data_IF_833979839042
#
_entry.id   IF_833979839042
#
_cell.length_a   1.000
_cell.length_b   1.000
_cell.length_c   1.000
_cell.angle_alpha   90.00
_cell.angle_beta   90.00
_cell.angle_gamma   90.00
#
_symmetry.space_group_name_H-M   'P 1'
#
loop_
_entity.id
_entity.type
_entity.pdbx_description
1 polymer ?
#
# COMPACT_ATOMS: atom_id res chain seq x y z
N UNK A 1 20.50 10.29 -4.09
CA UNK A 1 19.97 10.36 -3.00
C UNK A 1 20.72 12.24 -2.35
N UNK A 2 19.71 12.88 -2.40
CA UNK A 2 19.79 14.58 -2.16
C UNK A 2 19.80 14.86 -0.27
N UNK A 3 20.34 15.53 0.26
CA UNK A 3 20.46 15.61 1.68
C UNK A 3 20.39 17.16 2.02
N UNK A 4 20.04 17.11 3.17
CA UNK A 4 19.88 18.60 3.94
C UNK A 4 20.74 18.41 5.13
N UNK A 5 21.96 18.16 5.50
CA UNK A 5 22.29 18.04 7.07
C UNK A 5 21.87 16.58 7.15
N UNK A 6 21.31 16.29 7.63
CA UNK A 6 21.30 14.78 8.25
C UNK A 6 19.53 14.11 8.12
N UNK A 7 18.69 14.67 7.11
CA UNK A 7 17.36 14.62 6.77
C UNK A 7 17.43 14.71 5.05
N UNK A 8 16.75 14.06 4.89
CA UNK A 8 16.22 13.53 3.13
C UNK A 8 15.79 13.90 2.50
N UNK A 9 16.17 14.80 1.63
CA UNK A 9 14.98 15.46 0.80
C UNK A 9 14.18 14.31 -0.18
N UNK A 10 13.21 14.11 -0.20
CA UNK A 10 12.46 13.28 -1.15
C UNK A 10 11.60 14.47 -2.05
N UNK A 11 11.79 13.62 -3.34
CA UNK A 11 11.15 14.72 -4.67
C UNK A 11 9.69 14.67 -4.60
N UNK A 12 8.54 14.41 -4.49
CA UNK A 12 7.29 13.77 -5.34
C UNK A 12 7.75 13.90 -6.70
N UNK A 13 6.12 12.66 -7.04
CA UNK A 13 5.47 12.42 -7.98
C UNK A 13 5.16 14.02 -9.00
N UNK A 14 4.27 14.24 -7.66
CA UNK A 14 2.94 15.31 -7.85
C UNK A 14 4.01 16.25 -8.13
N UNK A 15 5.17 16.99 -7.36
CA UNK A 15 6.02 17.99 -8.00
C UNK A 15 6.71 17.74 -9.08
N UNK A 16 6.99 16.61 -9.73
CA UNK A 16 7.45 16.37 -10.86
C UNK A 16 6.57 16.69 -12.52
N UNK A 17 5.52 16.20 -11.59
CA UNK A 17 4.46 16.33 -12.87
C UNK A 17 3.70 17.90 -13.19
N UNK A 18 3.97 18.59 -11.93
CA UNK A 18 3.71 19.91 -11.97
C UNK A 18 4.21 20.61 -12.83
N UNK A 19 5.62 20.48 -12.23
CA UNK A 19 7.00 21.00 -13.15
C UNK A 19 6.89 21.30 -14.67
N UNK A 20 6.69 19.94 -14.99
CA UNK A 20 6.57 19.49 -16.72
C UNK A 20 5.73 20.61 -17.38
N UNK A 21 5.03 21.37 -16.20
CA UNK A 21 3.72 22.11 -16.84
C UNK A 21 4.50 23.96 -17.24
N UNK A 22 5.84 23.69 -16.36
CA UNK A 22 6.43 25.15 -16.38
C UNK A 22 7.89 24.82 -16.69
N UNK A 23 7.94 24.83 -18.52
CA UNK A 23 9.07 24.38 -19.17
C UNK A 23 9.88 25.61 -19.17
N UNK A 24 9.48 26.71 -18.78
CA UNK A 24 10.89 27.78 -18.88
C UNK A 24 11.05 27.91 -17.34
N UNK A 25 10.65 27.41 -16.20
CA UNK A 25 11.33 27.55 -15.39
C UNK A 25 12.20 26.57 -14.73
N UNK A 26 12.94 25.41 -15.63
CA UNK A 26 13.01 24.49 -15.12
C UNK A 26 14.63 24.41 -14.39
N UNK A 27 15.57 25.25 -14.80
CA UNK A 27 16.66 25.83 -14.71
C UNK A 27 16.62 26.37 -13.26
N UNK A 28 16.03 27.18 -13.57
CA UNK A 28 15.77 28.05 -11.44
C UNK A 28 15.14 26.66 -10.81
N UNK A 29 14.30 26.01 -10.66
CA UNK A 29 14.07 24.70 -10.48
C UNK A 29 14.94 24.16 -9.65
N UNK A 30 16.58 23.87 -10.52
CA UNK A 30 16.65 22.82 -10.54
C UNK A 30 18.17 23.54 -9.72
N UNK A 31 18.45 24.68 -9.78
CA UNK A 31 19.50 25.73 -9.38
C UNK A 31 18.96 26.25 -7.91
N UNK A 32 17.37 26.27 -7.72
CA UNK A 32 16.74 26.51 -6.32
C UNK A 32 16.76 25.62 -5.40
N UNK A 33 16.59 23.95 -5.66
CA UNK A 33 16.79 23.32 -5.12
C UNK A 33 17.75 22.49 -4.89
N UNK A 34 18.87 22.85 -5.73
CA UNK A 34 20.46 22.19 -5.28
C UNK A 34 20.45 23.14 -4.03
N UNK A 35 20.56 24.89 -4.03
CA UNK A 35 20.96 25.75 -3.01
C UNK A 35 20.19 24.85 -1.76
N UNK A 36 18.57 24.71 -1.96
CA UNK A 36 17.73 24.34 -0.43
C UNK A 36 18.05 22.78 -0.20
N UNK A 37 19.06 21.89 -1.15
CA UNK A 37 19.58 20.99 -0.46
C UNK A 37 21.05 21.22 0.19
N UNK A 38 21.60 22.46 -0.30
CA UNK A 38 22.92 23.01 0.62
C UNK A 38 22.68 23.60 1.47
N UNK A 39 21.89 24.17 1.69
CA UNK A 39 21.59 24.61 2.93
C UNK A 39 20.03 25.53 2.69
N UNK A 40 18.40 25.60 3.46
CA UNK A 40 17.47 25.51 3.40
C UNK A 40 17.42 27.46 3.96
N UNK A 41 18.24 27.47 4.39
CA UNK A 41 18.51 29.10 5.42
C UNK A 41 19.36 29.74 4.38
N UNK A 42 20.04 29.29 3.10
CA UNK A 42 20.79 30.42 2.20
C UNK A 42 20.24 31.41 2.25
N UNK A 43 21.15 32.47 1.77
CA UNK A 43 20.65 34.23 2.29
C UNK A 43 20.03 34.14 0.73
N UNK A 44 20.67 33.60 -0.26
CA UNK A 44 20.25 33.80 -1.89
C UNK A 44 18.60 32.95 -1.72
N UNK A 45 18.27 32.33 -0.87
CA UNK A 45 16.85 31.21 -0.89
C UNK A 45 16.06 31.99 0.42
N UNK A 46 14.83 32.82 0.15
CA UNK A 46 13.70 32.76 1.03
C UNK A 46 12.73 31.46 1.13
N UNK A 47 13.37 30.96 2.36
CA UNK A 47 12.52 29.53 3.07
C UNK A 47 11.52 30.59 3.66
N UNK A 48 10.04 29.84 4.05
CA UNK A 48 9.79 30.19 5.14
C UNK A 48 8.11 29.42 5.59
N UNK A 49 7.71 29.20 6.59
CA UNK A 49 6.88 28.74 7.35
C UNK A 49 5.59 28.92 6.66
N UNK A 50 4.40 28.27 6.12
CA UNK A 50 3.22 29.15 5.63
C UNK A 50 1.93 29.08 7.17
N UNK A 51 2.28 30.08 8.20
CA UNK A 51 1.21 29.98 9.22
C UNK A 51 0.00 30.17 9.14
N UNK A 52 -0.28 30.72 8.10
CA UNK A 52 -1.88 30.78 7.69
C UNK A 52 -2.43 29.21 7.03
N UNK A 53 -2.00 28.41 6.77
CA UNK A 53 -2.59 27.25 6.45
C UNK A 53 -3.31 26.56 7.85
N UNK A 54 -4.42 25.72 7.31
CA UNK A 54 -5.42 24.72 8.43
C UNK A 54 -4.66 23.92 9.14
N UNK A 55 -3.16 23.74 8.35
CA UNK A 55 -2.46 21.88 8.83
C UNK A 55 -1.05 22.61 8.94
N UNK A 56 -0.42 23.10 10.02
CA UNK A 56 0.71 23.52 10.00
C UNK A 56 2.25 22.62 9.70
N UNK A 57 2.92 22.74 9.06
CA UNK A 57 4.26 21.65 8.49
C UNK A 57 4.47 21.71 7.07
N UNK A 58 3.53 23.19 6.49
CA UNK A 58 4.12 23.74 5.22
C UNK A 58 5.06 24.91 5.26
N UNK A 59 5.72 24.63 3.95
CA UNK A 59 7.08 25.69 3.98
C UNK A 59 6.96 25.56 2.71
N UNK A 60 7.49 27.11 2.23
CA UNK A 60 7.74 27.97 0.50
C UNK A 60 9.26 28.36 0.24
N UNK A 61 9.47 27.69 -0.21
CA UNK A 61 10.98 28.28 -1.03
C UNK A 61 10.67 29.27 -2.07
N UNK A 62 11.40 30.42 -2.17
CA UNK A 62 11.40 31.41 -3.54
C UNK A 62 12.00 30.29 -4.68
N UNK A 63 11.48 30.20 -5.98
CA UNK A 63 12.27 30.27 -7.16
C UNK A 63 12.75 31.45 -7.95
N UNK A 64 11.64 32.23 -7.56
CA UNK A 64 11.75 33.54 -8.43
C UNK A 64 10.72 34.56 -7.81
N UNK A 65 10.54 35.63 -8.55
CA UNK A 65 9.18 36.60 -8.03
C UNK A 65 7.68 36.46 -8.35
N UNK A 66 7.79 34.97 -8.85
CA UNK A 66 6.22 34.55 -9.69
C UNK A 66 6.17 33.34 -8.99
N UNK A 67 6.81 32.52 -8.83
CA UNK A 67 7.32 30.81 -8.46
C UNK A 67 7.31 30.45 -7.06
N UNK A 68 6.78 29.59 -6.55
CA UNK A 68 6.90 29.01 -5.34
C UNK A 68 7.13 27.79 -5.48
N UNK A 69 7.82 26.99 -4.40
CA UNK A 69 7.88 25.72 -4.27
C UNK A 69 7.44 25.12 -3.21
N UNK A 70 6.43 24.33 -2.69
CA UNK A 70 5.67 24.12 -1.21
C UNK A 70 6.71 22.29 -1.25
N UNK A 71 7.41 23.01 0.16
CA UNK A 71 8.10 21.77 0.86
C UNK A 71 7.40 21.15 2.11
N UNK A 72 6.72 19.86 2.79
CA UNK A 72 6.47 19.78 4.08
C UNK A 72 7.60 19.09 4.66
N UNK A 73 7.58 20.14 6.24
CA UNK A 73 8.95 19.38 7.27
C UNK A 73 8.10 18.40 8.04
N UNK A 74 9.15 17.55 7.66
CA UNK A 74 9.12 16.34 8.78
C UNK A 74 10.26 15.31 9.50
N UNK A 75 10.16 14.99 10.81
CA UNK A 75 10.90 14.97 11.12
C UNK A 75 12.65 14.56 10.94
N UNK A 76 12.16 13.72 10.11
CA UNK A 76 13.73 12.62 9.16
C UNK A 76 13.66 13.33 7.64
N UNK A 77 12.82 14.34 7.59
CA UNK A 77 12.84 14.00 6.09
C UNK A 77 12.26 15.35 5.01
N UNK A 78 13.02 16.15 4.10
CA UNK A 78 12.10 17.33 3.74
C UNK A 78 11.90 16.41 2.42
N UNK A 79 10.55 16.54 1.82
CA UNK A 79 9.27 16.73 1.13
C UNK A 79 8.94 17.83 0.05
N UNK A 80 9.30 17.87 -1.43
CA UNK A 80 8.91 19.03 -2.05
C UNK A 80 8.05 18.37 -3.20
N UNK A 81 6.87 19.01 -2.53
CA UNK A 81 5.49 18.69 -2.80
C UNK A 81 4.82 19.19 -3.90
N UNK A 82 5.64 20.51 -4.45
CA UNK A 82 4.17 21.00 -5.82
C UNK A 82 5.27 22.28 -5.71
N UNK A 83 4.82 22.99 -6.95
CA UNK A 83 5.37 23.75 -7.52
C UNK A 83 4.48 24.70 -8.58
N UNK A 84 3.83 26.06 -8.22
CA UNK A 84 3.13 26.75 -9.38
C UNK A 84 3.53 27.94 -8.84
N UNK A 85 2.77 29.30 -9.94
CA UNK A 85 2.46 30.70 -9.17
C UNK A 85 2.28 30.87 -7.67
N UNK A 86 2.53 31.87 -7.10
CA UNK A 86 2.70 32.27 -5.77
C UNK A 86 1.18 31.80 -5.39
N UNK A 87 0.24 32.77 -5.73
CA UNK A 87 -1.13 32.23 -5.47
C UNK A 87 -1.75 30.94 -5.38
N UNK A 88 -1.13 30.70 -6.39
CA UNK A 88 -1.49 28.81 -6.63
C UNK A 88 -1.34 27.78 -5.40
N UNK A 89 0.09 28.00 -5.44
CA UNK A 89 0.98 27.45 -4.67
C UNK A 89 0.74 27.79 -3.14
N UNK A 90 0.24 29.14 -2.69
CA UNK A 90 -0.44 28.45 -1.47
C UNK A 90 -1.69 28.30 -1.08
N UNK A 91 -2.99 28.31 -2.35
CA UNK A 91 -3.90 27.49 -1.99
C UNK A 91 -3.85 26.46 -2.50
N UNK A 92 -3.22 25.27 -3.19
CA UNK A 92 -2.87 24.04 -3.06
C UNK A 92 -2.70 23.84 -1.68
N UNK A 93 -1.73 24.06 -0.95
CA UNK A 93 -1.00 23.88 0.29
C UNK A 93 -1.82 23.98 1.33
N UNK A 94 -2.77 25.20 1.71
CA UNK A 94 -3.67 25.65 2.14
C UNK A 94 -4.80 24.32 2.29
N UNK A 95 -5.61 24.17 1.09
CA UNK A 95 -6.22 23.09 0.75
C UNK A 95 -5.97 21.03 1.26
N UNK A 96 -4.77 21.06 1.73
CA UNK A 96 -4.20 20.14 1.96
C UNK A 96 -3.81 19.68 3.40
N UNK A 97 -3.82 18.07 3.41
CA UNK A 97 -3.09 17.88 4.36
C UNK A 97 -1.76 16.96 4.31
N UNK A 98 -0.33 17.09 4.97
CA UNK A 98 0.36 15.99 4.63
C UNK A 98 0.10 14.74 5.63
N UNK A 99 0.29 13.73 5.15
CA UNK A 99 -0.30 12.42 5.91
C UNK A 99 1.12 11.31 5.70
N UNK A 100 1.93 11.10 6.54
CA UNK A 100 2.57 9.79 7.00
C UNK A 100 2.16 9.06 7.62
N UNK A 101 2.52 7.93 6.84
CA UNK A 101 1.92 6.23 7.21
C UNK A 101 3.32 6.02 7.78
N UNK A 102 3.52 5.70 9.08
CA UNK A 102 4.67 5.22 9.71
C UNK A 102 5.11 4.12 9.65
N UNK A 103 4.11 3.31 9.43
CA UNK A 103 4.37 1.67 9.48
C UNK A 103 5.03 1.38 8.21
N UNK A 104 4.29 1.79 6.74
CA UNK A 104 5.01 1.72 5.67
C UNK A 104 5.79 2.31 5.00
N UNK A 105 6.45 3.70 5.52
CA UNK A 105 7.15 5.15 5.47
C UNK A 105 6.99 5.60 3.97
N UNK A 106 6.07 5.84 3.61
CA UNK A 106 5.10 6.38 2.53
C UNK A 106 4.26 7.45 3.00
N UNK A 107 4.31 8.86 2.03
CA UNK A 107 3.72 9.75 2.21
C UNK A 107 2.50 9.81 1.57
N UNK A 108 1.71 10.54 2.04
CA UNK A 108 0.62 10.89 0.99
C UNK A 108 -0.17 12.33 1.60
N UNK A 109 -0.56 12.89 0.45
CA UNK A 109 -1.02 14.00 0.54
C UNK A 109 -2.72 14.42 0.55
N UNK A 110 -3.25 14.44 1.42
CA UNK A 110 -4.93 14.47 1.40
C UNK A 110 -5.30 15.40 0.58
N UNK A 111 -6.18 15.18 -0.53
CA UNK A 111 -6.79 16.10 -1.16
C UNK A 111 -7.84 17.14 -0.09
N UNK A 112 -8.65 18.22 0.00
CA UNK A 112 -9.21 19.38 0.23
C UNK A 112 -10.59 19.00 0.68
N UNK A 113 -11.13 19.05 2.15
CA UNK A 113 -11.74 18.34 2.79
C UNK A 113 -12.98 18.62 2.08
N UNK A 114 -13.43 20.05 1.77
CA UNK A 114 -14.27 20.01 0.44
C UNK A 114 -14.78 19.29 -0.69
N UNK A 115 -13.76 18.89 -1.10
CA UNK A 115 -13.44 17.68 -2.35
C UNK A 115 -13.92 16.38 -1.23
N UNK A 116 -13.46 15.87 -0.31
CA UNK A 116 -13.84 14.92 0.28
C UNK A 116 -15.52 14.87 0.88
N UNK A 117 -16.13 16.19 1.45
CA UNK A 117 -17.31 16.23 1.45
C UNK A 117 -18.70 15.92 0.36
N UNK A 118 -18.15 16.75 -1.16
CA UNK A 118 -19.36 16.52 -1.41
C UNK A 118 -19.41 14.86 -2.28
N UNK A 119 -17.98 13.58 -2.18
CA UNK A 119 -18.05 12.40 -2.42
C UNK A 119 -18.58 11.72 -0.99
N UNK A 120 -19.19 12.23 -0.18
CA UNK A 120 -19.63 11.56 1.57
C UNK A 120 -21.00 12.08 1.56
N UNK A 121 -22.35 12.00 1.24
CA UNK A 121 -23.48 11.46 1.51
C UNK A 121 -23.57 9.78 2.25
N UNK A 122 -23.07 10.20 3.00
CA UNK A 122 -23.09 8.49 4.19
C UNK A 122 -24.62 8.34 4.46
N UNK A 123 -24.82 7.09 5.09
CA UNK A 123 -25.34 6.80 6.19
C UNK A 123 -24.65 5.45 6.87
N UNK A 124 -24.62 5.73 8.11
CA UNK A 124 -24.46 4.37 9.62
C UNK A 124 -23.34 3.42 9.11
N UNK A 125 -22.67 3.94 10.00
CA UNK A 125 -21.59 3.07 11.34
C UNK A 125 -20.90 1.32 10.88
N UNK A 126 -21.45 1.00 9.95
CA UNK A 126 -20.99 -0.27 9.20
C UNK A 126 -19.65 -0.79 8.76
N UNK A 127 -18.71 0.16 8.59
CA UNK A 127 -18.22 -0.05 6.94
C UNK A 127 -16.63 0.13 7.70
N UNK A 128 -16.28 0.12 8.80
CA UNK A 128 -15.21 0.63 9.30
C UNK A 128 -13.74 -0.63 9.24
N UNK A 129 -14.40 -1.68 8.80
CA UNK A 129 -13.41 -2.90 7.78
C UNK A 129 -12.83 -2.46 6.71
N UNK A 130 -13.13 -1.93 5.40
CA UNK A 130 -13.05 -1.51 4.25
C UNK A 130 -12.63 -0.34 4.09
N UNK A 131 -11.05 0.58 4.75
CA UNK A 131 -10.50 1.59 4.19
C UNK A 131 -9.58 1.42 3.41
N UNK A 132 -10.53 1.11 1.77
CA UNK A 132 -9.05 1.55 0.70
C UNK A 132 -9.89 3.10 0.36
N UNK A 133 -8.82 3.77 0.48
CA UNK A 133 -8.60 5.25 -0.17
C UNK A 133 -9.15 4.82 -1.69
N UNK A 134 -10.21 4.60 -2.06
CA UNK A 134 -10.69 4.92 -3.60
C UNK A 134 -10.37 6.40 -4.35
N UNK A 135 -9.21 7.18 -3.28
CA UNK A 135 -9.16 8.15 -3.63
C UNK A 135 -8.33 8.11 -5.23
N UNK A 136 -9.07 8.32 -6.21
CA UNK A 136 -8.50 8.08 -7.23
C UNK A 136 -8.60 7.14 -8.31
N UNK A 137 -9.95 6.45 -8.21
CA UNK A 137 -10.21 5.33 -8.97
C UNK A 137 -11.75 5.98 -9.76
N UNK A 138 -12.07 5.28 -10.99
CA UNK A 138 -13.11 5.75 -11.35
C UNK A 138 -14.44 5.22 -11.01
N UNK A 139 -15.44 5.35 -11.06
CA UNK A 139 -16.67 4.59 -10.67
C UNK A 139 -16.54 3.10 -10.77
N UNK A 140 -16.47 2.57 -11.88
CA UNK A 140 -16.14 1.21 -12.61
C UNK A 140 -15.21 0.28 -11.34
N UNK A 141 -14.13 1.51 -11.12
CA UNK A 141 -12.92 0.30 -11.01
C UNK A 141 -13.53 0.33 -9.79
N UNK A 142 -14.42 1.39 -8.59
CA UNK A 142 -14.59 0.80 -7.49
C UNK A 142 -15.45 0.14 -7.68
N UNK A 143 -16.77 0.13 -8.29
CA UNK A 143 -17.57 -1.38 -8.94
C UNK A 143 -16.79 -2.75 -8.80
N UNK A 144 -15.91 -2.47 -9.60
CA UNK A 144 -15.22 -3.96 -9.68
C UNK A 144 -14.33 -4.61 -7.97
N UNK A 145 -13.32 -3.55 -7.48
CA UNK A 145 -13.36 -3.48 -6.29
C UNK A 145 -14.62 -4.07 -5.46
N UNK A 146 -15.58 -3.87 -5.27
CA UNK A 146 -16.66 -4.27 -4.38
C UNK A 146 -17.07 -5.22 -4.93
N UNK A 147 -17.07 -5.86 -6.15
CA UNK A 147 -17.46 -7.23 -6.80
C UNK A 147 -16.37 -8.20 -6.05
N UNK A 148 -15.51 -7.55 -6.30
CA UNK A 148 -14.39 -8.77 -5.87
C UNK A 148 -14.49 -9.11 -3.91
N UNK A 149 -14.54 -7.77 -3.53
CA UNK A 149 -14.85 -7.88 -1.78
C UNK A 149 -16.19 -9.01 -2.07
N UNK A 150 -17.45 -8.84 -2.20
CA UNK A 150 -18.64 -9.57 -2.67
C UNK A 150 -18.41 -10.78 -2.86
N UNK A 151 -17.16 -11.12 -3.96
CA UNK A 151 -16.35 -13.03 -4.05
C UNK A 151 -16.31 -13.05 -3.00
N UNK A 152 -15.25 -12.61 -2.21
CA UNK A 152 -14.85 -13.31 -1.13
C UNK A 152 -16.36 -13.48 0.37
N UNK A 153 -17.37 -12.57 0.32
CA UNK A 153 -18.22 -12.98 0.98
C UNK A 153 -18.97 -14.06 0.20
N UNK A 154 -19.25 -14.22 -1.18
CA UNK A 154 -20.14 -14.91 -1.67
C UNK A 154 -19.68 -16.58 -1.25
N UNK A 155 -18.44 -16.55 -1.45
CA UNK A 155 -17.63 -17.81 -0.94
C UNK A 155 -17.59 -18.23 -0.11
N UNK A 156 -17.41 -17.02 1.03
CA UNK A 156 -17.61 -17.70 2.70
C UNK A 156 -15.81 -17.65 3.02
N UNK A 157 -15.28 -17.36 2.29
CA UNK A 157 -13.85 -17.35 2.14
C UNK A 157 -13.08 -17.32 3.93
N UNK A 158 -13.66 -16.12 4.69
CA UNK A 158 -13.46 -16.12 5.81
C UNK A 158 -13.70 -16.97 6.61
N UNK A 159 -15.45 -17.66 6.06
CA UNK A 159 -15.75 -18.45 7.26
C UNK A 159 -14.78 -19.89 7.14
N UNK A 160 -14.80 -20.35 6.00
CA UNK A 160 -14.09 -21.53 5.76
C UNK A 160 -12.44 -21.47 5.86
N UNK A 161 -11.46 -20.41 6.10
CA UNK A 161 -10.26 -19.82 6.55
C UNK A 161 -9.96 -20.01 8.18
N UNK A 162 -11.28 -19.23 8.65
CA UNK A 162 -11.15 -19.28 10.66
C UNK A 162 -11.42 -20.99 10.68
N UNK A 163 -12.79 -21.51 9.76
CA UNK A 163 -12.87 -23.28 10.02
C UNK A 163 -11.88 -23.70 10.35
N UNK A 164 -11.09 -23.78 8.77
CA UNK A 164 -9.54 -24.62 8.66
C UNK A 164 -8.44 -24.22 9.49
N UNK A 165 -8.33 -22.93 9.85
CA UNK A 165 -7.38 -22.47 11.00
C UNK A 165 -7.57 -22.88 12.30
N UNK A 166 -9.06 -22.94 12.78
CA UNK A 166 -9.44 -24.00 14.23
C UNK A 166 -8.89 -25.43 13.68
N UNK A 167 -9.27 -26.24 12.89
CA UNK A 167 -9.09 -27.48 12.59
C UNK A 167 -7.30 -27.73 12.57
N UNK A 168 -6.74 -27.24 12.13
CA UNK A 168 -5.03 -27.32 11.56
C UNK A 168 -4.59 -27.13 12.87
N UNK A 169 -5.34 -25.78 13.62
CA UNK A 169 -4.59 -25.63 14.83
C UNK A 169 -4.57 -26.73 15.98
N UNK A 170 -5.55 -27.14 15.81
CA UNK A 170 -6.42 -28.68 17.01
C UNK A 170 -5.58 -29.70 16.85
N UNK A 171 -5.49 -30.20 15.31
CA UNK A 171 -4.36 -31.29 14.54
C UNK A 171 -2.81 -30.77 15.57
N UNK A 172 -2.53 -29.39 15.06
CA UNK A 172 -0.92 -29.14 15.46
C UNK A 172 -0.81 -29.26 16.79
N UNK A 173 -2.26 -28.66 17.81
CA UNK A 173 -1.75 -28.94 19.35
C UNK A 173 -1.99 -30.25 19.80
N UNK A 174 -2.88 -31.57 18.50
CA UNK A 174 -2.62 -32.84 19.45
C UNK A 174 -1.29 -33.28 18.70
N UNK A 175 -0.94 -33.11 17.83
CA UNK A 175 0.16 -33.88 17.41
C UNK A 175 1.56 -33.34 17.79
N UNK A 176 1.82 -31.94 18.51
CA UNK A 176 2.72 -31.39 19.41
C UNK A 176 2.52 -32.00 20.75
N UNK A 177 1.34 -32.36 21.21
CA UNK A 177 1.46 -32.93 22.57
C UNK A 177 1.54 -34.69 22.24
N UNK A 178 1.68 -35.30 21.48
CA UNK A 178 1.91 -36.66 21.19
C UNK A 178 3.62 -37.07 21.54
N UNK A 179 4.00 -35.76 20.20
CA UNK A 179 5.31 -35.83 19.69
C UNK A 179 6.13 -35.60 21.34
N UNK A 180 5.41 -34.49 22.02
CA UNK A 180 6.33 -34.14 23.62
C UNK A 180 6.23 -35.38 24.33
N UNK A 181 4.83 -36.39 24.43
CA UNK A 181 5.03 -37.15 24.98
C UNK A 181 6.02 -38.40 24.82
N UNK A 182 6.47 -38.22 23.78
CA UNK A 182 7.09 -39.30 23.22
C UNK A 182 8.54 -38.98 23.05
N UNK A 183 8.78 -37.49 23.32
CA UNK A 183 10.45 -37.33 23.03
C UNK A 183 10.79 -36.63 24.41
N UNK A 184 10.07 -36.68 25.65
CA UNK A 184 10.46 -36.07 26.73
C UNK A 184 11.69 -36.65 26.96
N UNK A 185 11.70 -38.10 27.29
CA UNK A 185 12.88 -38.99 27.94
C UNK A 185 14.49 -38.60 26.90
N UNK A 186 14.20 -38.97 25.94
CA UNK A 186 15.42 -38.97 25.10
C UNK A 186 15.86 -37.37 25.17
N UNK A 187 14.92 -36.19 25.47
CA UNK A 187 15.80 -34.92 25.16
C UNK A 187 16.24 -34.95 26.66
N UNK A 188 15.97 -35.52 27.69
CA UNK A 188 16.34 -35.30 29.18
C UNK A 188 15.66 -34.12 29.69
N UNK A 189 14.68 -34.40 29.67
CA UNK A 189 13.81 -33.23 29.90
C UNK A 189 12.83 -34.35 31.47
N UNK A 190 12.33 -33.59 32.00
CA UNK A 190 11.81 -33.94 33.38
C UNK A 190 10.47 -34.44 33.12
N UNK A 191 9.73 -34.35 32.53
CA UNK A 191 8.53 -34.35 31.44
C UNK A 191 7.96 -33.57 30.49
N UNK A 192 6.65 -34.08 29.71
CA UNK A 192 6.44 -33.19 28.91
C UNK A 192 5.64 -32.00 29.07
N UNK A 193 6.07 -31.31 30.20
CA UNK A 193 5.29 -30.01 30.68
C UNK A 193 6.93 -29.07 31.48
N UNK A 194 7.44 -29.84 31.01
CA UNK A 194 8.93 -29.13 31.27
C UNK A 194 9.64 -27.70 30.70
N UNK A 195 9.45 -26.81 30.91
CA UNK A 195 9.69 -25.57 30.46
C UNK A 195 11.49 -25.72 29.56
N UNK A 196 12.26 -26.28 30.24
CA UNK A 196 13.62 -26.68 29.30
C UNK A 196 13.04 -27.25 27.88
N UNK A 197 11.96 -27.60 27.74
CA UNK A 197 11.27 -28.55 26.16
C UNK A 197 11.08 -27.11 25.42
N UNK A 198 10.94 -25.63 25.63
CA UNK A 198 10.62 -24.82 24.69
C UNK A 198 10.89 -24.54 23.54
N UNK A 199 12.54 -24.76 23.71
CA UNK A 199 13.06 -24.35 22.08
C UNK A 199 12.71 -25.81 21.85
N UNK A 200 12.37 -26.36 21.84
CA UNK A 200 12.13 -27.70 20.95
C UNK A 200 10.66 -27.33 20.84
N UNK A 201 9.79 -27.13 21.54
CA UNK A 201 8.30 -26.84 20.61
C UNK A 201 8.63 -25.35 20.06
N UNK A 202 9.31 -24.36 19.83
CA UNK A 202 9.22 -23.94 18.83
C UNK A 202 10.31 -23.97 18.00
N UNK A 203 11.19 -24.67 17.81
CA UNK A 203 11.70 -25.48 16.49
C UNK A 203 10.89 -26.42 15.95
N UNK A 204 10.00 -26.86 16.43
CA UNK A 204 8.52 -28.23 16.25
C UNK A 204 7.47 -27.11 15.10
N UNK A 205 7.45 -26.15 16.18
CA UNK A 205 6.26 -24.94 15.37
C UNK A 205 6.96 -24.30 14.16
N UNK A 206 7.63 -24.01 14.26
CA UNK A 206 8.51 -23.34 13.23
C UNK A 206 8.66 -23.86 12.27
N UNK A 207 9.51 -25.17 12.07
CA UNK A 207 9.24 -26.19 11.18
C UNK A 207 7.57 -26.36 10.35
N UNK A 208 6.62 -26.28 11.53
CA UNK A 208 5.62 -27.45 10.88
C UNK A 208 5.20 -25.41 10.17
N UNK A 209 4.85 -24.61 10.45
CA UNK A 209 4.68 -23.01 9.99
C UNK A 209 5.59 -23.03 8.90
N UNK A 210 6.57 -23.84 8.53
CA UNK A 210 7.16 -23.14 6.81
C UNK A 210 6.84 -23.78 5.70
N UNK A 211 6.85 -25.69 6.19
CA UNK A 211 6.42 -26.42 6.20
C UNK A 211 4.66 -26.12 5.19
N UNK A 212 4.10 -25.77 6.09
CA UNK A 212 2.87 -25.07 5.98
C UNK A 212 2.41 -24.21 4.83
N UNK A 213 3.39 -23.27 4.83
CA UNK A 213 3.25 -21.95 3.54
C UNK A 213 2.59 -22.61 2.06
N UNK A 214 3.24 -23.59 1.60
CA UNK A 214 2.65 -23.35 0.40
C UNK A 214 1.08 -23.68 0.64
N UNK A 215 0.79 -24.23 0.81
CA UNK A 215 -0.55 -24.97 0.98
C UNK A 215 -1.49 -23.60 1.33
N UNK A 216 -1.38 -23.16 2.27
CA UNK A 216 -1.48 -21.89 2.95
C UNK A 216 -1.78 -20.58 1.69
N UNK A 217 -0.82 -20.60 1.03
CA UNK A 217 -0.80 -19.57 0.13
C UNK A 217 -1.18 -20.19 -1.04
N UNK A 218 -1.88 -21.84 -1.37
CA UNK A 218 -2.10 -22.09 -2.47
C UNK A 218 -3.79 -21.90 -2.26
N UNK A 219 -4.38 -22.06 -0.96
CA UNK A 219 -5.51 -21.49 -0.69
C UNK A 219 -6.03 -20.16 -1.04
N UNK A 220 -5.34 -19.82 -0.14
CA UNK A 220 -5.26 -17.73 -0.82
C UNK A 220 -5.40 -17.61 -2.35
N UNK A 221 -4.49 -17.80 -2.65
CA UNK A 221 -4.42 -17.65 -4.37
C UNK A 221 -5.28 -18.28 -4.99
N UNK A 222 -6.24 -19.29 -4.07
CA UNK A 222 -7.49 -20.00 -5.31
C UNK A 222 -8.77 -19.34 -4.75
N UNK A 223 -8.87 -18.36 -3.40
CA UNK A 223 -9.81 -17.70 -3.23
C UNK A 223 -9.87 -16.15 -4.09
N UNK A 224 -8.31 -15.63 -3.82
CA UNK A 224 -8.78 -14.46 -5.27
C UNK A 224 -8.95 -14.75 -6.18
N UNK A 225 -8.68 -15.74 -6.99
CA UNK A 225 -9.14 -16.27 -8.31
C UNK A 225 -10.13 -16.39 -8.73
N UNK A 226 -11.10 -17.52 -7.10
CA UNK A 226 -12.45 -17.10 -7.54
C UNK A 226 -13.09 -15.79 -6.91
N UNK A 227 -12.67 -15.05 -6.14
CA UNK A 227 -13.10 -12.92 -6.19
C UNK A 227 -12.94 -12.48 -7.30
N UNK A 228 -12.06 -12.51 -7.93
CA UNK A 228 -11.81 -12.32 -9.58
C UNK A 228 -12.73 -12.42 -10.83
N UNK A 229 -13.14 -13.80 -10.67
CA UNK A 229 -13.99 -14.20 -11.53
C UNK A 229 -15.44 -13.94 -11.21
N UNK A 230 -15.88 -13.91 -9.80
CA UNK A 230 -16.84 -13.34 -9.55
C UNK A 230 -16.95 -11.78 -9.94
N UNK A 231 -15.98 -10.85 -9.76
CA UNK A 231 -16.06 -10.15 -10.16
C UNK A 231 -16.25 -9.37 -11.79
N UNK A 232 -15.52 -10.29 -12.16
CA UNK A 232 -15.86 -9.96 -13.94
C UNK A 232 -17.46 -10.64 -14.12
N UNK A 233 -17.45 -11.64 -13.76
CA UNK A 233 -19.05 -11.95 -13.82
C UNK A 233 -19.85 -10.88 -13.29
N UNK A 234 -20.27 -10.70 -12.40
CA UNK A 234 -20.81 -9.79 -11.65
C UNK A 234 -20.63 -7.96 -12.19
N UNK A 235 -19.85 -7.38 -12.47
CA UNK A 235 -19.39 -6.39 -12.85
C UNK A 235 -19.37 -5.86 -14.28
N UNK A 236 -19.39 -7.20 -15.29
CA UNK A 236 -19.25 -7.00 -16.74
C UNK A 236 -18.77 -5.75 -17.32
N UNK A 237 -17.12 -5.70 -16.43
CA UNK A 237 -16.17 -4.42 -16.78
C UNK A 237 -15.11 -5.04 -17.23
N UNK A 238 -14.57 -5.62 -18.21
CA UNK A 238 -12.89 -5.97 -17.47
C UNK A 238 -12.29 -4.89 -18.38
N UNK A 239 -12.67 -4.24 -19.28
CA UNK A 239 -11.67 -2.98 -19.27
C UNK A 239 -11.22 -2.14 -18.20
N UNK A 240 -12.45 -2.10 -17.14
CA UNK A 240 -12.15 -1.37 -15.76
C UNK A 240 -11.16 -2.26 -14.85
N UNK A 241 -11.50 -3.64 -14.63
CA UNK A 241 -10.87 -4.50 -13.85
C UNK A 241 -9.26 -4.24 -14.40
N UNK A 242 -8.93 -4.47 -15.76
CA UNK A 242 -7.89 -4.28 -16.37
C UNK A 242 -6.97 -3.40 -15.82
N UNK A 243 -7.27 -1.73 -16.10
CA UNK A 243 -7.22 -0.79 -15.56
C UNK A 243 -6.73 -0.72 -14.49
N UNK A 244 -7.49 -1.02 -13.36
CA UNK A 244 -7.13 -1.28 -11.93
C UNK A 244 -5.84 -2.01 -11.63
N UNK A 245 -5.82 -3.15 -12.40
CA UNK A 245 -4.77 -4.20 -11.90
C UNK A 245 -3.59 -3.52 -12.68
N UNK A 246 -3.50 -2.49 -13.94
CA UNK A 246 -2.50 -2.15 -14.01
C UNK A 246 -1.82 -0.57 -13.34
N UNK A 247 -2.54 0.03 -12.82
CA UNK A 247 -2.92 0.90 -11.85
C UNK A 247 -1.88 0.02 -10.23
N UNK A 248 -2.26 -1.15 -10.19
CA UNK A 248 -1.90 -1.51 -8.65
C UNK A 248 -0.62 -2.09 -9.06
N UNK A 249 -0.20 -2.75 -10.40
CA UNK A 249 0.96 -3.11 -10.75
C UNK A 249 1.94 -1.99 -10.43
N UNK A 250 2.08 -0.94 -10.88
CA UNK A 250 2.14 0.58 -11.12
C UNK A 250 2.77 1.25 -9.54
N UNK A 251 1.48 1.11 -9.04
CA UNK A 251 2.04 1.81 -7.69
C UNK A 251 2.56 0.44 -6.78
N UNK A 252 2.13 -0.46 -6.86
CA UNK A 252 2.94 -1.07 -5.45
C UNK A 252 4.33 -2.54 -6.40
N UNK A 253 5.56 -1.41 -7.50
CA UNK A 253 6.46 -1.63 -8.29
C UNK A 253 6.30 -3.66 -8.16
N UNK A 254 4.91 -3.80 -8.88
CA UNK A 254 5.03 -5.54 -8.77
C UNK A 254 5.81 -5.93 -9.92
N UNK A 255 6.64 -7.40 -9.22
CA UNK A 255 7.65 -7.76 -10.45
C UNK A 255 6.10 -8.53 -11.05
N UNK A 256 6.61 -8.50 -12.84
CA UNK A 256 6.06 -8.86 -13.70
C UNK A 256 5.93 -10.43 -14.13
N UNK A 257 7.74 -10.76 -14.02
CA UNK A 257 8.13 -12.01 -13.95
C UNK A 257 8.42 -12.83 -12.51
N UNK A 258 7.79 -13.01 -12.17
CA UNK A 258 7.67 -14.20 -10.77
C UNK A 258 8.02 -15.67 -11.16
N UNK A 259 8.92 -15.80 -10.76
CA UNK A 259 9.43 -17.63 -10.81
C UNK A 259 8.52 -18.58 -10.25
N UNK A 260 8.15 -20.07 -11.04
CA UNK A 260 7.08 -20.54 -10.52
C UNK A 260 7.44 -21.14 -9.06
N UNK A 261 8.78 -21.38 -8.39
CA UNK A 261 8.72 -21.93 -6.94
C UNK A 261 8.42 -20.72 -5.98
N UNK A 262 9.09 -19.23 -6.27
CA UNK A 262 8.70 -18.13 -5.22
C UNK A 262 7.19 -18.00 -5.36
N UNK A 263 6.44 -18.15 -6.25
CA UNK A 263 4.83 -17.70 -6.28
C UNK A 263 4.59 -18.94 -5.68
N UNK A 264 4.61 -20.42 -5.51
CA UNK A 264 4.05 -21.33 -4.78
C UNK A 264 4.52 -21.10 -3.25
N UNK A 265 5.72 -20.73 -2.87
CA UNK A 265 6.16 -20.86 -0.89
C UNK A 265 6.18 -19.37 -0.73
N UNK A 266 5.94 -17.87 -1.15
CA UNK A 266 5.88 -16.87 -1.07
C UNK A 266 4.69 -16.03 -0.93
N UNK A 267 4.23 -16.14 -2.34
CA UNK A 267 3.05 -15.24 -3.11
C UNK A 267 1.43 -15.70 -2.29
N UNK A 268 1.06 -14.83 -1.55
CA UNK A 268 -0.48 -14.98 -0.98
C UNK A 268 -1.12 -14.02 -2.36
N UNK A 269 -1.22 -14.13 -3.10
CA UNK A 269 -2.23 -14.25 -4.31
C UNK A 269 -1.34 -13.84 -5.67
N UNK A 270 -2.22 -14.09 -6.63
CA UNK A 270 -1.73 -14.70 -8.10
C UNK A 270 -0.91 -13.18 -8.43
N UNK A 271 0.08 -13.51 -9.27
CA UNK A 271 0.72 -12.66 -9.92
C UNK A 271 0.02 -11.92 -10.75
N UNK A 272 -0.39 -10.40 -10.82
CA UNK A 272 -0.82 -9.73 -11.95
C UNK A 272 -1.09 -10.07 -12.96
N UNK A 273 0.09 -10.53 -13.90
CA UNK A 273 -0.15 -11.21 -15.04
C UNK A 273 -1.34 -12.63 -15.10
N UNK A 274 -1.49 -12.98 -13.96
CA UNK A 274 -2.10 -14.09 -14.26
C UNK A 274 -3.68 -13.45 -14.18
N UNK A 275 -3.48 -12.88 -13.30
CA UNK A 275 -5.06 -11.91 -13.12
C UNK A 275 -5.80 -10.50 -14.34
N UNK A 276 -4.56 -10.60 -15.45
CA UNK A 276 -4.88 -9.71 -16.63
C UNK A 276 -5.36 -10.48 -17.61
N UNK A 277 -4.40 -11.56 -17.41
CA UNK A 277 -5.44 -12.91 -18.55
C UNK A 277 -6.11 -13.26 -18.43
N UNK A 278 -6.93 -13.32 -17.41
CA UNK A 278 -8.36 -14.07 -16.93
C UNK A 278 -9.12 -12.73 -17.02
N UNK A 279 -8.93 -11.98 -16.76
CA UNK A 279 -9.75 -10.93 -17.86
C UNK A 279 -9.66 -10.58 -19.14
N UNK A 280 -8.40 -10.92 -19.96
CA UNK A 280 -8.16 -11.08 -21.57
C UNK A 280 -9.33 -12.21 -21.85
N UNK A 281 -9.35 -13.38 -21.41
CA UNK A 281 -9.76 -14.35 -21.63
C UNK A 281 -11.23 -14.54 -21.40
N UNK A 282 -11.70 -14.42 -20.65
CA UNK A 282 -12.80 -13.44 -20.08
C UNK A 282 -13.52 -12.63 -21.20
N UNK A 283 -12.88 -11.78 -21.11
CA UNK A 283 -13.72 -10.92 -22.46
C UNK A 283 -13.63 -11.64 -24.07
N UNK A 284 -13.05 -12.68 -24.35
CA UNK A 284 -12.86 -13.03 -25.42
C UNK A 284 -14.11 -14.17 -25.61
N UNK A 285 -14.28 -14.90 -24.02
CA UNK A 285 -15.42 -15.49 -24.19
C UNK A 285 -17.14 -14.89 -24.63
N UNK A 286 -16.66 -13.94 -23.82
CA UNK A 286 -18.62 -13.03 -23.94
C UNK A 286 -18.83 -12.52 -25.11
N UNK A 287 -17.33 -12.13 -26.35
CA UNK A 287 -17.79 -11.26 -27.51
C UNK A 287 -17.84 -12.57 -28.56
N UNK A 288 -17.72 -14.11 -28.15
CA UNK A 288 -18.02 -15.19 -29.34
C UNK A 288 -19.48 -15.42 -28.83
#
# INVERSE_FOLDING_TARGET
MRTVGNREVVITRRYNKARERLPQYHRDFDEKLELFCQNPHHPSLTFHELDHTKHKGWWAYYVNKDIRVIVSDQDDSWVVCYVDHHDAAYQWAERRRFTINLTTGSYSIAPPVDEAMEATAAPDEASAVFHAPLSGYTPDQIEVVLAHEMGHWYYQHVFWSVLGLGLVGWIGLFGLGWLLNRSWRPLGLHGPADVAGLPYVLAVVALASMLSLPFQNGISRYAERQADWFALTTSQKPAAFIELFEQFAVQNLSMVDTSGWEKVIFYTHPPITERLEMAEKWQKSVKN
#
